data_IF_603891740264
#
_entry.id   IF_603891740264
#
_cell.length_a   1.000
_cell.length_b   1.000
_cell.length_c   1.000
_cell.angle_alpha   90.00
_cell.angle_beta   90.00
_cell.angle_gamma   90.00
#
_symmetry.space_group_name_H-M   'P 1'
#
loop_
_entity.id
_entity.type
_entity.pdbx_description
1 polymer ?
#
# COMPACT_ATOMS: atom_id res chain seq x y z
N UNK A 1 -2.21 27.16 7.30
CA UNK A 1 -2.52 26.22 5.64
C UNK A 1 -0.62 25.51 5.90
N UNK A 2 -1.32 24.57 5.52
CA UNK A 2 -0.37 23.23 5.74
C UNK A 2 0.53 23.51 4.15
N UNK A 3 1.62 22.61 4.27
CA UNK A 3 2.52 22.56 3.12
C UNK A 3 2.04 21.36 2.20
N UNK A 4 1.10 20.20 2.41
CA UNK A 4 1.00 19.12 1.49
C UNK A 4 -0.14 19.51 0.39
N UNK A 5 0.15 18.99 -0.43
CA UNK A 5 -0.97 19.21 -1.16
C UNK A 5 -2.40 18.92 -1.10
N UNK A 6 -3.69 19.74 -1.49
CA UNK A 6 -4.72 19.92 -0.71
C UNK A 6 -5.31 18.40 -1.15
N UNK A 7 -6.81 17.87 -0.74
CA UNK A 7 -7.71 17.44 -0.93
C UNK A 7 -7.93 17.39 -2.65
N UNK A 8 -7.71 15.58 -3.62
CA UNK A 8 -8.30 15.42 -4.79
C UNK A 8 -9.35 16.34 -5.09
N UNK A 9 -9.36 16.62 -6.56
CA UNK A 9 -10.85 17.53 -6.78
C UNK A 9 -11.91 16.25 -6.95
N UNK A 10 -12.72 16.61 -7.02
CA UNK A 10 -13.99 15.51 -7.00
C UNK A 10 -13.81 14.16 -6.24
N UNK A 11 -12.80 14.34 -5.10
CA UNK A 11 -12.56 12.82 -4.14
C UNK A 11 -13.86 12.22 -4.26
N UNK A 12 -14.95 12.01 -3.78
CA UNK A 12 -16.25 11.57 -3.38
C UNK A 12 -16.60 10.78 -4.93
N UNK A 13 -16.85 11.38 -6.02
CA UNK A 13 -17.50 11.20 -6.95
C UNK A 13 -16.04 9.86 -7.57
N UNK A 14 -14.83 10.24 -7.71
CA UNK A 14 -13.58 9.08 -7.63
C UNK A 14 -13.51 8.31 -6.86
N UNK A 15 -13.64 8.15 -5.55
CA UNK A 15 -13.85 6.75 -4.67
C UNK A 15 -15.16 6.31 -5.08
N UNK A 16 -16.20 6.82 -4.95
CA UNK A 16 -17.57 6.08 -5.53
C UNK A 16 -17.34 5.26 -7.01
N UNK A 17 -16.64 6.20 -8.03
CA UNK A 17 -16.32 5.41 -9.42
C UNK A 17 -15.59 4.62 -9.36
N UNK A 18 -14.50 4.70 -8.22
CA UNK A 18 -13.53 3.48 -8.14
C UNK A 18 -13.51 2.04 -7.85
N UNK A 19 -15.02 1.91 -6.57
CA UNK A 19 -15.76 1.35 -5.69
C UNK A 19 -16.45 0.41 -6.95
N UNK A 20 -17.48 1.32 -7.76
CA UNK A 20 -17.72 0.38 -9.04
C UNK A 20 -17.25 0.08 -9.66
N UNK A 21 -16.21 0.25 -10.67
CA UNK A 21 -15.32 0.16 -11.40
C UNK A 21 -14.58 -1.71 -10.93
N UNK A 22 -14.44 -1.18 -9.05
CA UNK A 22 -13.52 -2.35 -8.70
C UNK A 22 -15.00 -3.79 -8.59
N UNK A 23 -15.93 -3.32 -8.61
CA UNK A 23 -16.47 -4.40 -7.95
C UNK A 23 -17.51 -5.13 -9.21
N UNK A 24 -17.29 -4.08 -9.98
CA UNK A 24 -17.82 -4.31 -11.72
C UNK A 24 -17.10 -4.97 -12.52
N UNK A 25 -15.94 -4.02 -12.64
CA UNK A 25 -14.90 -4.71 -13.65
C UNK A 25 -13.70 -5.46 -13.05
N UNK A 26 -12.76 -4.62 -12.21
CA UNK A 26 -11.53 -5.37 -11.91
C UNK A 26 -11.58 -6.32 -11.36
N UNK A 27 -12.68 -6.74 -10.05
CA UNK A 27 -12.68 -7.83 -9.21
C UNK A 27 -14.27 -8.75 -9.16
N UNK A 28 -15.14 -8.74 -10.18
CA UNK A 28 -16.12 -9.11 -9.85
C UNK A 28 -16.55 -9.83 -8.67
N UNK A 29 -15.75 -11.21 -8.50
CA UNK A 29 -15.93 -11.81 -7.68
C UNK A 29 -15.60 -11.00 -6.14
N UNK A 30 -15.42 -10.15 -5.29
CA UNK A 30 -15.68 -9.08 -4.34
C UNK A 30 -17.83 -9.34 -4.34
N UNK A 31 -18.13 -9.27 -4.98
CA UNK A 31 -19.60 -9.13 -5.26
C UNK A 31 -20.25 -7.84 -4.58
N UNK A 32 -21.61 -7.79 -4.26
CA UNK A 32 -21.92 -6.37 -4.36
C UNK A 32 -21.32 -5.71 -2.83
N UNK A 33 -21.23 -4.26 -3.20
CA UNK A 33 -20.62 -3.68 -2.01
C UNK A 33 -21.76 -2.37 -1.87
N UNK A 34 -21.74 -1.92 -1.02
CA UNK A 34 -22.40 -0.53 -0.75
C UNK A 34 -21.40 0.69 -1.16
N UNK A 35 -21.47 0.86 -2.35
CA UNK A 35 -20.19 2.59 -2.33
C UNK A 35 -20.72 3.66 -1.61
N UNK A 36 -21.87 4.17 -1.53
CA UNK A 36 -22.12 4.90 -1.15
C UNK A 36 -21.38 4.88 0.54
N UNK A 37 -22.14 3.97 1.26
CA UNK A 37 -21.92 3.59 2.43
C UNK A 37 -20.37 3.54 2.42
N UNK A 38 -19.63 2.85 1.56
CA UNK A 38 -17.84 2.94 2.08
C UNK A 38 -17.47 4.08 1.63
N UNK A 39 -18.15 5.37 1.10
CA UNK A 39 -17.52 6.49 1.34
C UNK A 39 -17.44 7.39 2.13
N UNK A 40 -18.79 7.17 2.80
CA UNK A 40 -19.26 7.92 3.94
C UNK A 40 -18.55 7.01 5.22
N UNK A 41 -18.23 6.21 5.51
CA UNK A 41 -16.91 5.03 6.19
C UNK A 41 -15.83 5.89 6.25
N UNK A 42 -15.12 5.80 4.59
CA UNK A 42 -13.95 6.86 4.26
C UNK A 42 -14.00 8.03 4.81
N UNK A 43 -14.92 8.83 4.52
CA UNK A 43 -15.28 10.38 5.01
C UNK A 43 -15.39 10.70 6.56
N UNK A 44 -15.72 9.88 7.19
CA UNK A 44 -16.19 9.76 8.24
C UNK A 44 -14.98 9.70 9.76
N UNK A 45 -13.97 9.08 8.87
CA UNK A 45 -12.91 8.53 9.49
C UNK A 45 -11.88 10.73 9.97
N UNK A 46 -11.98 11.39 8.93
CA UNK A 46 -11.01 12.10 8.92
C UNK A 46 -11.93 13.53 8.78
N UNK A 47 -13.29 13.80 8.92
CA UNK A 47 -14.15 14.84 8.90
C UNK A 47 -14.44 15.18 10.32
N UNK A 48 -14.02 16.32 10.40
CA UNK A 48 -14.74 16.83 11.86
C UNK A 48 -13.37 16.91 12.93
N UNK A 49 -12.89 16.55 12.47
CA UNK A 49 -11.45 16.16 13.09
C UNK A 49 -10.45 16.99 13.26
N UNK A 50 -9.72 17.15 14.24
CA UNK A 50 -8.13 17.87 13.52
C UNK A 50 -7.45 16.88 12.99
N UNK A 51 -7.36 17.89 11.69
CA UNK A 51 -6.10 16.83 10.34
C UNK A 51 -4.69 16.48 11.20
N UNK A 52 -4.45 16.85 12.46
CA UNK A 52 -3.09 15.66 13.25
C UNK A 52 -3.87 14.98 13.96
N UNK A 53 -4.34 14.80 14.21
CA UNK A 53 -4.80 13.91 15.21
C UNK A 53 -5.97 12.73 14.68
N UNK A 54 -5.98 11.94 13.42
CA UNK A 54 -6.38 11.06 12.26
C UNK A 54 -5.47 9.53 13.22
N UNK A 55 -6.44 8.90 13.73
CA UNK A 55 -5.99 7.51 13.70
C UNK A 55 -5.81 6.41 12.75
N UNK A 56 -5.25 5.17 12.80
CA UNK A 56 -5.23 4.27 11.88
C UNK A 56 -6.83 3.35 12.15
N UNK A 57 -7.15 3.38 13.34
CA UNK A 57 -8.39 2.82 13.97
C UNK A 57 -9.86 3.98 13.77
N UNK A 58 -9.40 5.20 13.41
CA UNK A 58 -10.34 5.92 12.78
C UNK A 58 -11.22 5.17 11.21
N UNK A 59 -10.28 4.53 10.72
CA UNK A 59 -11.06 3.59 9.24
C UNK A 59 -11.37 1.98 9.08
N UNK A 60 -11.07 1.87 10.63
CA UNK A 60 -11.51 0.70 10.65
C UNK A 60 -12.91 -0.28 10.42
N UNK A 61 -13.86 1.06 10.16
CA UNK A 61 -14.96 0.95 9.76
C UNK A 61 -15.22 0.68 8.06
N UNK A 62 -14.51 1.68 7.58
CA UNK A 62 -13.92 1.61 6.17
C UNK A 62 -13.38 0.06 5.87
N UNK A 63 -12.55 -0.04 6.57
CA UNK A 63 -11.74 -1.74 5.78
C UNK A 63 -12.93 -2.52 5.90
N UNK A 64 -13.84 -2.86 7.20
CA UNK A 64 -14.44 -3.76 7.45
C UNK A 64 -15.67 -3.83 6.30
N UNK A 65 -15.73 -3.16 5.46
CA UNK A 65 -16.71 -2.48 4.31
C UNK A 65 -16.43 -3.26 3.59
N UNK A 66 -15.04 -2.63 3.08
CA UNK A 66 -14.29 -3.16 1.82
C UNK A 66 -13.46 -4.41 1.47
N UNK A 67 -12.87 -4.58 2.89
CA UNK A 67 -12.52 -6.35 3.00
C UNK A 67 -13.05 -7.41 1.99
N UNK A 68 -11.79 -7.76 1.29
CA UNK A 68 -12.51 -9.07 0.50
C UNK A 68 -10.98 -9.89 0.76
N UNK A 69 -11.58 -11.74 0.26
CA UNK A 69 -10.23 -12.46 0.62
C UNK A 69 -9.07 -11.88 -0.51
N UNK A 70 -7.61 -12.07 -0.31
CA UNK A 70 -6.89 -12.31 -0.88
C UNK A 70 -6.34 -13.34 -1.02
N UNK A 71 -6.23 -13.45 -2.81
CA UNK A 71 -5.87 -15.05 -2.84
C UNK A 71 -4.61 -15.34 -2.24
N UNK A 72 -4.35 -16.29 -1.85
CA UNK A 72 -3.24 -17.26 -1.46
C UNK A 72 -1.94 -17.18 -2.56
N UNK A 73 -0.61 -16.62 -2.21
CA UNK A 73 0.59 -16.63 -3.23
C UNK A 73 -0.06 -15.60 -4.17
N UNK A 74 -1.00 -14.95 -3.87
CA UNK A 74 -1.27 -13.23 -4.77
C UNK A 74 -0.20 -11.69 -4.20
N UNK A 75 -0.07 -12.25 -2.91
CA UNK A 75 0.42 -10.56 -2.40
C UNK A 75 1.53 -10.45 -2.71
N UNK A 76 1.23 -8.53 -3.00
CA UNK A 76 2.59 -8.14 -3.33
C UNK A 76 3.15 -7.38 -2.56
N UNK A 77 4.18 -7.12 -1.84
CA UNK A 77 4.71 -5.77 -1.10
C UNK A 77 5.61 -5.47 -2.16
N UNK A 78 6.08 -3.88 -1.76
CA UNK A 78 6.99 -3.52 -2.40
C UNK A 78 7.31 -1.89 -1.64
N UNK A 79 8.40 -1.57 -1.59
CA UNK A 79 9.19 -0.30 -1.27
C UNK A 79 9.23 0.29 -2.60
N UNK A 80 9.67 1.95 -3.37
CA UNK A 80 9.85 2.57 -3.72
C UNK A 80 9.79 2.18 -5.24
N UNK A 81 8.35 1.68 -5.60
CA UNK A 81 8.46 0.92 -6.86
C UNK A 81 7.04 0.95 -7.73
N UNK A 82 5.94 2.14 -7.01
CA UNK A 82 4.53 2.14 -7.18
C UNK A 82 3.93 1.65 -8.55
N UNK A 83 4.47 2.50 -9.30
CA UNK A 83 4.14 2.42 -10.73
C UNK A 83 4.46 0.86 -11.35
N UNK A 84 5.67 1.08 -11.17
CA UNK A 84 6.19 -0.79 -11.45
C UNK A 84 5.70 -2.11 -10.80
N UNK A 85 4.83 -1.97 -9.95
CA UNK A 85 4.20 -2.25 -9.12
C UNK A 85 2.85 -2.76 -9.70
N UNK A 86 2.04 -1.31 -9.99
CA UNK A 86 1.02 -1.15 -10.89
C UNK A 86 0.44 -1.85 -11.80
N UNK A 87 1.58 -1.88 -12.81
CA UNK A 87 2.05 -2.30 -14.08
C UNK A 87 1.96 -3.84 -13.89
N UNK A 88 2.85 -4.31 -13.05
CA UNK A 88 3.35 -5.82 -12.88
C UNK A 88 1.99 -6.40 -12.16
N UNK A 89 1.67 -5.87 -11.39
CA UNK A 89 0.15 -6.64 -11.17
C UNK A 89 -0.72 -6.84 -11.80
N UNK A 90 -1.07 -6.05 -12.87
CA UNK A 90 -2.15 -5.85 -13.67
C UNK A 90 -3.48 -5.77 -13.45
N UNK A 91 -3.98 -5.26 -12.45
CA UNK A 91 -5.09 -5.09 -11.61
C UNK A 91 -5.33 -6.15 -10.88
N UNK A 92 -4.52 -6.74 -10.31
CA UNK A 92 -5.11 -8.39 -9.14
C UNK A 92 -4.78 -9.46 -10.06
N UNK A 93 -4.54 -9.43 -11.43
CA UNK A 93 -4.53 -10.70 -12.54
C UNK A 93 -3.13 -11.27 -11.75
N UNK A 94 -1.89 -10.83 -11.92
CA UNK A 94 -0.60 -11.71 -11.94
C UNK A 94 -0.75 -11.44 -10.57
N UNK A 95 -0.60 -10.15 -9.57
CA UNK A 95 -0.24 -10.09 -8.31
C UNK A 95 -1.70 -9.53 -7.85
N UNK A 96 -1.75 -9.14 -6.61
CA UNK A 96 -3.03 -8.50 -5.87
C UNK A 96 -1.79 -7.64 -5.20
N UNK A 97 -1.19 -6.60 -5.16
CA UNK A 97 -1.01 -5.50 -4.28
C UNK A 97 -1.67 -4.83 -3.53
N UNK A 98 -1.17 -4.24 -2.38
CA UNK A 98 -2.10 -3.14 -1.77
C UNK A 98 -3.54 -2.08 -2.40
N UNK A 99 -2.68 -1.64 -3.15
CA UNK A 99 -3.13 -1.03 -4.66
C UNK A 99 -4.42 -1.77 -5.49
N UNK A 100 -4.09 -3.11 -5.46
CA UNK A 100 -4.95 -3.86 -6.25
C UNK A 100 -6.03 -4.71 -5.45
N UNK A 101 -6.41 -4.25 -4.34
CA UNK A 101 -7.71 -4.68 -3.54
C UNK A 101 -8.08 -3.36 -3.10
N UNK A 102 -9.96 -3.84 -3.08
CA UNK A 102 -10.16 -2.91 -3.06
C UNK A 102 -10.51 -1.53 -2.19
N UNK A 103 -9.78 -1.83 -0.94
CA UNK A 103 -9.52 -0.80 0.08
C UNK A 103 -8.27 -0.22 -0.10
N UNK A 104 -7.46 -0.58 -1.14
CA UNK A 104 -5.91 0.12 -1.10
C UNK A 104 -6.19 0.95 -3.23
N UNK A 105 -7.05 0.35 -3.63
CA UNK A 105 -7.70 0.73 -4.89
C UNK A 105 -8.47 2.24 -4.95
N UNK A 106 -9.36 2.13 -3.62
CA UNK A 106 -10.15 3.71 -3.81
C UNK A 106 -9.28 4.67 -3.32
N UNK A 107 -8.01 4.61 -2.51
CA UNK A 107 -7.23 5.30 -1.85
C UNK A 107 -6.05 6.08 -2.99
N UNK A 108 -5.57 5.10 -3.92
CA UNK A 108 -4.56 4.75 -4.55
C UNK A 108 -4.31 6.28 -5.60
N UNK A 109 -3.04 6.72 -5.48
CA UNK A 109 -3.05 8.32 -5.74
C UNK A 109 -3.90 9.68 -5.38
N UNK A 110 -4.67 8.73 -3.96
CA UNK A 110 -5.83 10.46 -4.18
C UNK A 110 -4.28 10.60 -2.44
N UNK A 111 -4.92 12.58 -2.55
CA UNK A 111 -4.69 13.12 -1.25
C UNK A 111 -6.12 13.82 -0.17
N UNK A 112 -6.24 13.91 1.00
CA UNK A 112 -7.17 14.77 1.21
C UNK A 112 -6.96 14.42 3.07
N UNK A 113 -7.87 15.43 3.43
CA UNK A 113 -8.14 15.97 4.96
C UNK A 113 -9.36 16.81 5.07
N UNK A 114 -9.37 16.46 5.96
CA UNK A 114 -10.70 17.49 6.55
C UNK A 114 -10.34 19.07 7.27
N UNK A 115 -11.29 19.62 7.95
CA UNK A 115 -11.06 21.18 8.41
C UNK A 115 -11.45 20.69 9.79
N UNK A 116 -10.98 20.98 10.79
CA UNK A 116 -11.07 21.70 11.95
C UNK A 116 -12.38 22.13 12.09
N UNK A 117 -13.56 21.27 12.89
CA UNK A 117 -14.57 21.85 13.52
C UNK A 117 -15.92 22.17 12.07
N UNK A 118 -14.92 20.86 11.01
CA UNK A 118 -16.10 21.32 9.77
C UNK A 118 -16.71 19.57 9.23
N UNK A 119 -17.70 19.79 8.46
CA UNK A 119 -17.91 18.55 7.30
C UNK A 119 -16.75 18.75 6.54
N UNK A 120 -16.29 20.05 6.07
CA UNK A 120 -15.44 20.22 4.81
C UNK A 120 -14.74 19.78 4.46
N UNK A 121 -14.21 19.64 3.16
CA UNK A 121 -12.84 19.09 2.86
C UNK A 121 -11.87 20.25 2.73
N UNK A 122 -10.24 20.08 3.09
CA UNK A 122 -9.35 20.85 2.64
C UNK A 122 -9.15 20.83 1.32
N UNK A 123 -9.03 21.68 0.33
CA UNK A 123 -9.13 21.63 -1.03
C UNK A 123 -7.83 22.38 -1.19
N UNK A 124 -7.19 23.03 -0.23
CA UNK A 124 -6.37 24.89 -0.27
C UNK A 124 -4.49 23.51 0.49
N UNK A 125 -4.86 23.11 1.06
CA UNK A 125 -3.83 22.31 1.72
C UNK A 125 -3.65 21.28 2.77
N UNK A 126 -3.31 20.38 3.10
CA UNK A 126 -3.40 18.87 3.84
C UNK A 126 -1.62 19.06 4.61
N UNK A 127 -1.77 18.49 6.01
CA UNK A 127 -0.65 18.00 6.80
C UNK A 127 0.05 17.33 5.46
N UNK A 128 1.68 17.46 5.64
CA UNK A 128 2.58 16.48 5.38
C UNK A 128 3.08 15.05 6.51
N UNK A 129 3.19 14.30 6.16
CA UNK A 129 4.12 13.47 7.82
C UNK A 129 5.24 14.16 8.10
N UNK A 130 5.56 15.20 7.38
CA UNK A 130 6.77 15.87 8.53
C UNK A 130 6.15 16.87 9.51
N UNK A 131 4.74 17.34 9.30
CA UNK A 131 4.27 18.66 9.79
C UNK A 131 3.05 17.32 10.96
N UNK A 132 2.95 16.80 11.24
CA UNK A 132 2.38 15.66 11.69
C UNK A 132 2.08 14.37 11.13
N UNK A 133 2.53 13.52 11.93
CA UNK A 133 2.63 11.85 11.47
C UNK A 133 0.79 11.12 11.33
N UNK A 134 0.22 11.65 12.10
CA UNK A 134 -1.09 11.89 12.58
C UNK A 134 -2.17 12.37 11.53
N UNK A 135 -1.77 12.39 10.09
CA UNK A 135 -2.53 12.58 9.28
C UNK A 135 -3.50 11.85 8.23
N UNK A 136 -4.48 11.98 7.91
CA UNK A 136 -5.48 11.63 7.57
C UNK A 136 -4.91 10.44 6.30
N UNK A 137 -4.01 10.50 5.44
CA UNK A 137 -3.64 9.20 4.09
C UNK A 137 -2.41 8.47 4.89
N UNK A 138 -1.54 8.81 5.79
CA UNK A 138 -0.82 8.34 6.53
C UNK A 138 -1.61 7.26 7.74
N UNK A 139 -2.39 7.71 8.28
CA UNK A 139 -3.25 7.00 9.30
C UNK A 139 -4.31 6.00 8.32
N UNK A 140 -4.74 6.31 6.84
CA UNK A 140 -5.42 5.11 6.27
C UNK A 140 -4.52 4.07 5.79
N UNK A 141 -3.46 4.63 4.76
CA UNK A 141 -2.04 3.72 4.53
C UNK A 141 -1.74 2.68 5.94
N UNK A 142 -1.77 3.13 7.12
CA UNK A 142 -1.15 2.13 8.23
C UNK A 142 -2.33 1.43 8.37
N UNK A 143 -3.83 1.73 8.27
CA UNK A 143 -4.85 0.78 8.74
C UNK A 143 -4.78 -0.23 7.56
N UNK A 144 -4.25 0.41 6.05
CA UNK A 144 -4.50 -0.48 4.90
C UNK A 144 -3.60 -1.75 5.05
N UNK A 145 -1.81 -1.24 5.41
CA UNK A 145 -1.08 -2.27 5.06
C UNK A 145 -1.04 -3.04 6.56
N UNK A 146 -1.74 -2.62 7.51
CA UNK A 146 -2.25 -3.27 8.75
C UNK A 146 -3.19 -4.76 8.21
N UNK A 147 -4.39 -4.10 7.61
CA UNK A 147 -5.46 -5.49 7.60
C UNK A 147 -4.66 -6.33 5.93
N UNK A 148 -3.75 -5.75 5.28
CA UNK A 148 -3.63 -6.56 4.08
C UNK A 148 -2.00 -7.30 4.35
N UNK A 149 -1.54 -6.96 5.12
CA UNK A 149 -0.35 -8.07 5.97
C UNK A 149 -1.47 -9.05 6.60
N UNK A 150 -2.24 -8.89 7.65
CA UNK A 150 -3.41 -9.93 7.97
C UNK A 150 -3.61 -10.68 7.98
N UNK A 151 -4.43 -10.57 6.19
CA UNK A 151 -5.18 -10.82 5.76
C UNK A 151 -4.03 -11.70 4.31
N UNK A 152 -2.98 -11.58 4.13
CA UNK A 152 -2.35 -12.05 3.38
C UNK A 152 -1.46 -13.52 3.65
N UNK A 153 -1.30 -14.02 2.94
CA UNK A 153 -1.22 -16.34 3.17
C UNK A 153 -0.64 -16.50 2.01
N UNK A 154 0.22 -17.65 1.81
CA UNK A 154 0.68 -18.78 1.25
C UNK A 154 2.23 -17.61 0.95
N UNK A 155 2.63 -17.82 -0.15
CA UNK A 155 3.88 -17.06 -0.88
C UNK A 155 3.90 -15.88 -0.62
N UNK A 156 4.21 -15.28 0.01
CA UNK A 156 4.58 -13.75 0.34
C UNK A 156 5.96 -13.38 -0.94
N UNK A 157 5.61 -12.40 -1.95
CA UNK A 157 6.65 -11.46 -2.79
C UNK A 157 6.01 -10.06 -1.94
N UNK A 158 7.52 -9.71 -2.56
CA UNK A 158 8.27 -8.30 -1.68
C UNK A 158 9.30 -8.15 -3.26
N UNK A 159 8.54 -6.52 -3.76
CA UNK A 159 9.05 -5.99 -4.92
C UNK A 159 9.97 -4.79 -4.78
N UNK A 160 11.38 -4.72 -4.55
CA UNK A 160 12.51 -3.58 -3.63
C UNK A 160 12.56 -3.07 -5.24
N UNK A 161 13.33 -1.70 -4.93
CA UNK A 161 14.02 -0.85 -6.00
C UNK A 161 15.26 -0.73 -5.35
N UNK A 162 16.15 -1.63 -6.25
CA UNK A 162 18.29 -2.04 -5.40
C UNK A 162 18.97 -0.65 -6.34
N UNK A 163 18.22 0.10 -7.56
CA UNK A 163 18.69 1.61 -7.46
C UNK A 163 18.34 2.99 -6.71
N UNK A 164 17.44 2.72 -5.34
CA UNK A 164 16.69 3.60 -4.87
C UNK A 164 17.93 4.40 -3.65
N UNK A 165 18.15 5.64 -4.15
CA UNK A 165 18.29 6.17 -3.10
C UNK A 165 18.28 5.94 -1.23
N UNK A 166 18.87 5.71 -0.57
CA UNK A 166 18.86 5.91 0.38
C UNK A 166 18.51 4.12 0.59
N UNK A 167 18.69 3.39 0.02
CA UNK A 167 18.47 1.53 0.37
C UNK A 167 17.40 1.22 -0.41
N UNK A 168 17.02 0.14 -0.61
CA UNK A 168 16.10 -0.71 -1.25
C UNK A 168 15.04 -0.95 0.24
N UNK A 169 15.22 -1.41 0.97
CA UNK A 169 14.31 -1.26 2.65
C UNK A 169 14.58 -0.47 3.60
N UNK A 170 13.59 0.76 3.35
CA UNK A 170 13.73 1.93 3.99
C UNK A 170 13.58 1.48 5.19
N UNK A 171 14.23 2.09 6.57
CA UNK A 171 13.78 1.79 8.19
C UNK A 171 13.77 3.25 8.54
N UNK A 172 12.86 4.29 9.15
CA UNK A 172 11.62 3.84 9.29
C UNK A 172 10.63 3.43 7.95
N UNK A 173 9.63 2.82 7.44
CA UNK A 173 9.10 2.33 6.38
C UNK A 173 7.42 1.79 6.87
N UNK A 174 6.51 1.61 5.55
CA UNK A 174 5.35 0.85 6.22
C UNK A 174 5.88 -0.20 5.76
N UNK A 175 6.37 -1.35 4.79
CA UNK A 175 7.29 -2.27 5.11
C UNK A 175 7.51 -2.85 6.09
N UNK A 176 8.31 -2.41 6.88
CA UNK A 176 8.80 -2.63 8.09
C UNK A 176 8.22 -2.08 9.14
N UNK A 177 7.51 -1.41 9.58
CA UNK A 177 6.65 -0.93 10.74
C UNK A 177 4.92 -1.09 11.18
N UNK A 178 4.82 -1.70 9.38
CA UNK A 178 3.30 -1.95 9.34
C UNK A 178 2.79 -3.08 8.84
N UNK A 179 3.58 -3.87 7.75
CA UNK A 179 3.28 -5.22 7.46
C UNK A 179 4.03 -6.31 7.55
N UNK A 180 5.26 -6.16 7.91
CA UNK A 180 6.08 -7.54 8.51
C UNK A 180 5.63 -7.49 9.47
N UNK A 181 5.12 -6.78 10.79
CA UNK A 181 4.83 -7.39 11.84
C UNK A 181 3.29 -7.69 12.47
N UNK A 182 2.39 -7.44 11.39
CA UNK A 182 1.14 -7.89 11.11
C UNK A 182 0.86 -9.35 10.05
N UNK A 183 2.33 -10.01 9.82
CA UNK A 183 1.91 -11.19 8.96
C UNK A 183 1.60 -12.34 9.65
N UNK A 184 0.66 -13.14 8.99
CA UNK A 184 0.24 -13.98 9.84
C UNK A 184 1.20 -15.60 9.90
N UNK A 185 2.37 -15.82 10.89
CA UNK A 185 3.45 -16.95 10.30
C UNK A 185 2.92 -18.21 9.90
N UNK A 186 1.60 -18.44 10.52
CA UNK A 186 1.05 -19.73 10.58
C UNK A 186 0.37 -19.90 9.26
N UNK A 187 0.09 -18.85 8.14
CA UNK A 187 -0.14 -18.90 6.58
C UNK A 187 0.62 -18.36 5.76
N UNK A 188 1.90 -18.06 6.07
CA UNK A 188 2.82 -17.80 5.35
C UNK A 188 4.00 -19.11 5.28
N UNK A 189 3.91 -19.39 3.89
CA UNK A 189 4.76 -20.68 2.99
C UNK A 189 6.48 -20.32 3.25
N UNK A 190 6.43 -19.04 2.70
CA UNK A 190 7.70 -18.80 2.46
C UNK A 190 7.51 -16.87 1.68
N UNK A 191 8.82 -16.23 2.00
CA UNK A 191 8.75 -14.99 1.28
C UNK A 191 9.91 -14.88 0.29
N UNK A 192 9.48 -13.89 -0.57
CA UNK A 192 10.19 -14.22 -2.11
C UNK A 192 10.36 -12.62 -2.43
N UNK A 193 11.47 -12.01 -1.96
CA UNK A 193 11.88 -10.82 -2.30
C UNK A 193 12.38 -10.84 -3.65
N UNK A 194 12.19 -9.92 -4.15
CA UNK A 194 12.97 -8.94 -5.72
C UNK A 194 13.45 -7.88 -5.69
N UNK A 195 14.89 -7.92 -5.53
CA UNK A 195 15.84 -6.75 -6.10
C UNK A 195 15.40 -6.56 -7.31
N UNK A 196 15.68 -5.19 -7.79
CA UNK A 196 15.14 -4.64 -8.97
C UNK A 196 16.31 -4.06 -9.65
N UNK A 197 16.60 -3.53 -10.14
CA UNK A 197 17.40 -2.14 -10.80
C UNK A 197 16.46 -1.41 -11.83
N UNK A 198 16.85 0.11 -11.73
CA UNK A 198 16.67 0.60 -12.53
C UNK A 198 17.50 0.61 -14.06
N UNK A 199 16.40 0.21 -15.82
CA UNK A 199 17.36 0.34 -16.87
C UNK A 199 18.62 1.18 -16.63
N UNK A 200 19.72 0.96 -17.10
CA UNK A 200 20.97 2.16 -17.01
C UNK A 200 20.74 2.71 -15.48
N UNK A 201 20.34 2.48 -14.70
CA UNK A 201 20.23 3.03 -13.32
C UNK A 201 21.38 2.33 -12.33
N UNK A 202 22.02 2.81 -11.40
CA UNK A 202 23.02 2.43 -10.85
C UNK A 202 22.85 1.21 -9.93
N UNK A 203 23.24 0.09 -9.61
CA UNK A 203 23.01 -1.26 -8.85
C UNK A 203 23.82 -0.31 -7.34
N UNK A 204 22.87 0.35 -6.51
CA UNK A 204 23.06 0.47 -4.88
C UNK A 204 23.13 -0.70 -3.88
N UNK A 205 21.93 -1.52 -4.27
CA UNK A 205 21.31 -2.53 -3.49
C UNK A 205 21.34 -3.98 -4.09
N UNK A 206 22.18 -5.07 -3.63
CA UNK A 206 21.66 -6.25 -4.26
C UNK A 206 21.38 -7.28 -3.45
N UNK A 207 20.58 -8.13 -3.94
CA UNK A 207 20.31 -9.63 -2.34
C UNK A 207 21.70 -9.84 -1.58
N UNK A 208 21.69 -9.81 -0.63
CA UNK A 208 22.41 -9.93 0.95
C UNK A 208 23.18 -8.70 0.99
N UNK A 209 23.08 -7.86 0.31
CA UNK A 209 23.52 -6.13 0.62
C UNK A 209 23.11 -5.36 1.49
N UNK A 210 23.86 -4.71 2.36
CA UNK A 210 23.20 -3.49 3.27
C UNK A 210 21.89 -3.95 3.71
N UNK A 211 20.93 -3.09 3.39
CA UNK A 211 19.26 -2.89 4.01
C UNK A 211 18.65 -3.86 3.64
N UNK A 212 19.49 -4.71 2.46
CA UNK A 212 18.25 -5.55 2.00
C UNK A 212 18.96 -7.26 2.35
N UNK A 213 20.28 -7.07 3.24
CA UNK A 213 20.73 -7.85 4.18
C UNK A 213 20.02 -8.12 5.49
N UNK A 214 19.95 -6.95 6.31
CA UNK A 214 19.40 -6.46 6.80
C UNK A 214 17.51 -6.90 6.97
N UNK A 215 17.12 -6.77 5.79
CA UNK A 215 15.55 -7.27 5.83
C UNK A 215 15.34 -8.72 5.88
N UNK A 216 16.33 -9.59 4.99
CA UNK A 216 16.52 -11.21 4.75
C UNK A 216 16.93 -11.59 6.47
N UNK A 217 17.80 -10.71 7.05
CA UNK A 217 18.09 -10.94 8.47
C UNK A 217 16.76 -11.35 9.91
N UNK A 218 16.04 -9.92 9.38
CA UNK A 218 15.30 -10.00 10.26
C UNK A 218 14.05 -10.78 9.75
N UNK A 219 13.81 -10.99 8.97
CA UNK A 219 12.67 -12.40 8.03
C UNK A 219 12.65 -13.61 8.47
N UNK A 220 14.33 -13.62 8.88
CA UNK A 220 14.65 -15.18 8.97
C UNK A 220 14.56 -15.37 10.80
N UNK A 221 14.90 -14.24 11.07
CA UNK A 221 14.65 -14.11 13.21
C UNK A 221 13.48 -14.40 12.93
N UNK A 222 12.63 -14.12 12.19
CA UNK A 222 10.85 -13.60 12.61
C UNK A 222 10.47 -15.60 12.03
N UNK A 223 11.62 -16.59 11.47
CA UNK A 223 11.52 -17.95 11.42
C UNK A 223 10.63 -17.78 10.19
N UNK A 224 10.84 -16.96 9.32
CA UNK A 224 10.43 -17.05 7.76
C UNK A 224 11.26 -18.06 7.07
N UNK A 225 11.11 -18.88 6.07
CA UNK A 225 11.50 -19.05 4.53
C UNK A 225 11.96 -17.50 3.72
N UNK A 226 12.54 -17.57 3.59
CA UNK A 226 13.62 -16.41 2.66
C UNK A 226 14.18 -16.71 1.40
N UNK A 227 14.01 -16.37 0.35
CA UNK A 227 14.37 -16.28 -0.92
C UNK A 227 14.74 -15.10 -1.42
N UNK A 228 16.06 -14.78 -1.77
CA UNK A 228 16.11 -13.14 -2.65
C UNK A 228 16.52 -13.38 -4.19
N UNK A 229 15.87 -12.63 -5.15
CA UNK A 229 16.38 -12.65 -6.01
C UNK A 229 17.17 -11.42 -6.61
N UNK A 230 17.95 -10.72 -7.59
CA UNK A 230 18.33 -9.83 -8.18
C UNK A 230 17.60 -9.81 -9.86
N UNK A 231 16.95 -8.97 -10.06
CA UNK A 231 16.59 -8.49 -11.60
C UNK A 231 16.10 -9.81 -11.95
N UNK A 232 14.48 -10.17 -11.39
CA UNK A 232 13.96 -10.82 -11.67
C UNK A 232 13.54 -10.72 -12.50
N UNK A 233 13.73 -11.26 -14.00
CA UNK A 233 13.26 -11.84 -15.43
C UNK A 233 12.24 -10.86 -15.83
N UNK A 234 11.19 -11.68 -15.24
CA UNK A 234 9.43 -11.58 -15.44
C UNK A 234 9.65 -9.57 -15.17
N UNK A 235 10.04 -8.96 -14.24
CA UNK A 235 9.98 -7.48 -14.03
C UNK A 235 10.91 -7.25 -14.66
N UNK A 236 11.84 -7.60 -15.15
CA UNK A 236 13.36 -7.00 -16.08
C UNK A 236 12.27 -6.57 -17.47
N UNK A 237 11.50 -7.70 -17.90
CA UNK A 237 11.22 -7.75 -19.15
C UNK A 237 9.91 -6.68 -19.46
N UNK A 238 9.46 -5.93 -18.40
CA UNK A 238 8.20 -5.22 -18.21
C UNK A 238 9.02 -3.87 -18.15
N UNK A 239 10.22 -3.93 -17.44
CA UNK A 239 11.06 -2.62 -17.79
C UNK A 239 11.70 -1.99 -18.83
N UNK A 240 11.95 -3.34 -19.81
CA UNK A 240 12.37 -3.59 -21.05
C UNK A 240 12.10 -3.16 -22.38
N UNK A 241 10.47 -2.84 -21.66
CA UNK A 241 9.68 -2.32 -22.62
C UNK A 241 9.48 -0.96 -23.25
N UNK A 242 9.92 0.04 -22.45
CA UNK A 242 10.52 1.35 -22.19
C UNK A 242 12.07 1.84 -22.33
#
# INVERSE_FOLDING_TARGET
KWKGEGTTQNLESIVIGRCYDYIRIVNPAVGERNCSQIWEAFKNAFVNKDPCSILPKDYELFINLTLHTIPPNKSLFWENNQLLVNSFADRGRRYMSLGDTLFGFVGDFLNWCGQADSLGLDYESCPTTAECENNAVDSFWRMASIAYAQHSSGVIYVLLNGSAEGGAYPQPGFFADYEIPNLQKDKISQIVIWVVDDIEGPDMESCGTHSVKTLETRLKTLGYDVTCTDNYKSVMFLLCLD
#
